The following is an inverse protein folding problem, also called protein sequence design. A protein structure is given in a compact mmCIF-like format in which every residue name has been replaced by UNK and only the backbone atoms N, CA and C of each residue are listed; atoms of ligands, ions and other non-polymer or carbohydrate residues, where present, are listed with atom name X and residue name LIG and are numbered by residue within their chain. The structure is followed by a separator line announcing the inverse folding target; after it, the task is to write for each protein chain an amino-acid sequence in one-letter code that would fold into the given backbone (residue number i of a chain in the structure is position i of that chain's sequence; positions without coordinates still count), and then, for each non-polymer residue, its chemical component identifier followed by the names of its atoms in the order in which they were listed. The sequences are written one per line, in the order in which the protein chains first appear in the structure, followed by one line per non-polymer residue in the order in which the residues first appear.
data_IF_165231377859
#
_entry.id   IF_165231377859
#
_cell.length_a   1.000
_cell.length_b   1.000
_cell.length_c   1.000
_cell.angle_alpha   90.00
_cell.angle_beta   90.00
_cell.angle_gamma   90.00
#
_symmetry.space_group_name_H-M   'P 1'
#
loop_
_entity.id
_entity.type
_entity.pdbx_description
1 polymer ?
#
# COMPACT_ATOMS: atom_id res chain seq x y z
N UNK A 1 32.77 -13.94 28.97
CA UNK A 1 32.07 -13.15 28.69
C UNK A 1 31.09 -12.99 27.16
N UNK A 2 29.51 -13.28 27.37
CA UNK A 2 28.82 -13.80 26.29
C UNK A 2 28.16 -12.37 26.12
N UNK A 3 28.45 -11.78 24.63
CA UNK A 3 27.69 -11.08 24.31
C UNK A 3 27.27 -10.68 22.82
N UNK A 4 26.12 -11.55 23.11
CA UNK A 4 25.34 -11.31 21.87
C UNK A 4 25.20 -10.00 21.74
N UNK A 5 25.04 -9.83 20.08
CA UNK A 5 23.83 -8.82 19.67
C UNK A 5 24.41 -8.91 18.41
N UNK A 6 23.73 -9.87 17.82
CA UNK A 6 23.53 -9.92 16.43
C UNK A 6 22.53 -8.85 15.65
N UNK A 7 23.43 -7.87 14.80
CA UNK A 7 23.08 -6.91 14.11
C UNK A 7 22.40 -7.26 12.92
N UNK A 8 21.15 -7.71 13.26
CA UNK A 8 20.65 -8.03 12.00
C UNK A 8 20.20 -6.29 11.33
N UNK A 9 20.67 -6.80 10.16
CA UNK A 9 20.40 -5.48 8.92
C UNK A 9 19.05 -5.38 8.54
N UNK A 10 19.11 -4.33 9.40
CA UNK A 10 17.49 -3.14 8.53
C UNK A 10 16.71 -3.84 7.38
N UNK A 11 15.82 -5.14 7.57
CA UNK A 11 15.70 -6.17 6.11
C UNK A 11 14.40 -5.74 6.25
N UNK A 12 12.92 -5.62 7.06
CA UNK A 12 11.56 -5.96 7.50
C UNK A 12 10.77 -4.51 7.57
N UNK A 13 11.24 -3.44 8.05
CA UNK A 13 10.14 -2.38 8.41
C UNK A 13 9.80 -2.15 7.41
N UNK A 14 8.22 -2.63 6.84
CA UNK A 14 7.34 -1.86 5.62
C UNK A 14 7.64 -0.30 5.86
N UNK A 15 8.62 0.23 4.76
CA UNK A 15 8.93 1.65 4.63
C UNK A 15 7.24 2.30 4.20
N UNK A 16 5.95 1.55 4.74
CA UNK A 16 4.72 2.59 4.66
C UNK A 16 5.02 3.38 6.03
N UNK A 17 5.56 4.77 6.40
CA UNK A 17 5.19 5.65 6.87
C UNK A 17 4.32 4.92 7.91
N UNK A 18 4.22 5.10 9.17
CA UNK A 18 2.76 4.98 10.36
C UNK A 18 2.26 6.15 10.28
N UNK A 19 1.44 6.78 8.78
CA UNK A 19 0.67 7.36 8.51
C UNK A 19 -0.52 6.84 7.49
N UNK A 20 -2.07 7.09 8.37
CA UNK A 20 -3.06 6.84 7.43
C UNK A 20 -2.73 7.04 6.10
N UNK A 21 -2.61 6.19 5.15
CA UNK A 21 -2.20 6.70 3.87
C UNK A 21 -3.96 7.03 3.08
N UNK A 22 -4.26 8.24 3.60
CA UNK A 22 -5.40 8.52 2.74
C UNK A 22 -5.18 8.67 1.22
N UNK A 23 -5.96 7.69 0.70
CA UNK A 23 -5.83 7.50 -0.95
C UNK A 23 -7.33 7.79 -0.83
N UNK A 24 -7.33 8.27 -2.31
CA UNK A 24 -8.67 8.76 -2.68
C UNK A 24 -8.76 7.33 -3.80
N UNK A 25 -10.25 7.06 -3.98
CA UNK A 25 -10.54 6.33 -4.95
C UNK A 25 -10.63 7.23 -6.60
N UNK A 26 -9.71 6.38 -7.35
CA UNK A 26 -9.81 6.88 -8.59
C UNK A 26 -10.54 6.75 -9.63
N UNK A 27 -12.23 6.02 -9.41
CA UNK A 27 -13.05 6.28 -10.36
C UNK A 27 -13.84 7.44 -10.29
N UNK A 28 -14.41 7.66 -11.80
CA UNK A 28 -14.52 9.44 -11.86
C UNK A 28 -16.15 9.47 -11.21
N UNK A 29 -15.78 10.52 -10.15
CA UNK A 29 -17.31 10.94 -9.21
C UNK A 29 -17.33 10.07 -8.49
N UNK A 30 -16.19 9.04 -7.64
CA UNK A 30 -15.77 9.31 -6.32
C UNK A 30 -15.19 9.85 -5.33
N UNK A 31 -15.59 10.01 -4.46
CA UNK A 31 -14.88 10.49 -3.92
C UNK A 31 -14.59 10.38 -2.07
N UNK A 32 -14.96 8.62 -2.25
CA UNK A 32 -14.70 8.04 -0.85
C UNK A 32 -13.07 7.66 -0.86
N UNK A 33 -12.44 7.31 0.44
CA UNK A 33 -11.05 6.93 0.64
C UNK A 33 -10.94 5.80 0.15
N UNK A 34 -9.88 5.68 -0.56
CA UNK A 34 -9.64 3.97 -1.09
C UNK A 34 -8.61 3.10 0.24
N UNK A 35 -9.44 2.24 0.08
CA UNK A 35 -8.53 1.36 1.18
C UNK A 35 -7.73 0.00 0.28
N UNK A 36 -7.88 0.33 -0.63
CA UNK A 36 -7.74 -0.85 -1.36
C UNK A 36 -6.23 -0.72 -2.87
N UNK A 37 -5.34 -0.92 -3.05
CA UNK A 37 -4.42 -1.06 -3.88
C UNK A 37 -3.72 -1.77 -4.48
N UNK A 38 -3.72 -1.78 -5.33
CA UNK A 38 -3.31 -2.23 -6.65
C UNK A 38 -2.00 -1.85 -6.80
N UNK A 39 -0.74 -2.59 -6.39
CA UNK A 39 0.31 -2.23 -6.52
C UNK A 39 1.07 -2.78 -7.44
N UNK A 40 1.53 -2.91 -8.59
CA UNK A 40 2.60 -3.70 -9.75
C UNK A 40 3.86 -3.60 -9.71
N UNK A 41 4.60 -4.28 -9.74
CA UNK A 41 5.90 -3.54 -9.74
C UNK A 41 6.43 -3.04 -10.98
N UNK A 42 7.19 -1.69 -10.82
CA UNK A 42 7.07 -0.75 -11.93
C UNK A 42 6.25 -0.11 -12.17
N UNK A 43 5.09 -0.11 -11.61
CA UNK A 43 4.21 0.58 -12.39
C UNK A 43 3.66 1.43 -11.24
N UNK A 44 2.54 2.75 -11.34
CA UNK A 44 2.11 3.44 -10.25
C UNK A 44 0.94 2.48 -9.32
N UNK A 45 0.86 2.53 -8.31
CA UNK A 45 0.08 1.53 -7.63
C UNK A 45 -1.31 2.59 -7.69
N UNK A 46 -2.40 1.71 -7.94
CA UNK A 46 -3.98 2.00 -8.33
C UNK A 46 -4.34 2.02 -7.27
N UNK A 47 -5.26 3.07 -6.77
CA UNK A 47 -6.34 3.09 -5.45
C UNK A 47 -7.59 3.10 -5.52
N UNK A 48 -8.51 1.77 -5.10
CA UNK A 48 -9.75 2.06 -5.15
C UNK A 48 -10.63 2.21 -3.94
N UNK A 49 -12.20 2.35 -3.96
CA UNK A 49 -12.64 2.26 -2.64
C UNK A 49 -13.00 0.58 -2.47
N UNK A 50 -13.85 0.20 -1.84
CA UNK A 50 -14.63 -1.35 -1.39
C UNK A 50 -15.51 -1.51 -2.38
N UNK A 51 -16.35 -0.30 -3.04
CA UNK A 51 -17.48 -0.62 -4.44
C UNK A 51 -16.81 -0.59 -5.42
N UNK A 52 -15.34 0.31 -5.42
CA UNK A 52 -14.73 0.21 -6.94
C UNK A 52 -13.23 -0.71 -7.15
N UNK A 53 -13.50 -1.49 -6.03
CA UNK A 53 -12.23 -2.68 -6.50
C UNK A 53 -12.35 -3.13 -7.39
N UNK A 54 -13.50 -3.75 -8.09
CA UNK A 54 -13.48 -4.67 -9.23
C UNK A 54 -13.26 -3.54 -10.56
N UNK A 55 -12.90 -2.64 -10.84
CA UNK A 55 -12.44 -1.43 -11.62
C UNK A 55 -11.09 -1.40 -11.06
N UNK A 56 -10.84 -1.90 -10.44
CA UNK A 56 -9.50 -1.60 -9.69
C UNK A 56 -8.95 -3.23 -9.80
N UNK A 57 -9.25 -4.92 -10.13
CA UNK A 57 -9.02 -5.85 -10.61
C UNK A 57 -8.47 -5.59 -11.78
N UNK A 58 -8.79 -4.85 -12.90
CA UNK A 58 -8.26 -4.57 -14.46
C UNK A 58 -6.88 -4.36 -14.12
N UNK A 59 -6.07 -3.90 -12.76
CA UNK A 59 -4.66 -3.38 -12.54
C UNK A 59 -3.86 -4.61 -11.65
N UNK A 60 -4.87 -5.70 -11.46
CA UNK A 60 -3.73 -6.75 -11.34
C UNK A 60 -3.29 -7.73 -12.28
#
# INVERSE_FOLDING_TARGET
MRNELTRLPDAMEPVTRPGIQHHRCEHPGCCKNAGWGFAKPRQTPHWFCFEHRADGERFL
#
